data_IF_119572825506
#
_entry.id   IF_119572825506
#
_cell.length_a   1.000
_cell.length_b   1.000
_cell.length_c   1.000
_cell.angle_alpha   90.00
_cell.angle_beta   90.00
_cell.angle_gamma   90.00
#
_symmetry.space_group_name_H-M   'P 1'
#
loop_
_entity.id
_entity.type
_entity.pdbx_description
1 polymer ?
#
# COMPACT_ATOMS: atom_id res chain seq x y z
N UNK A 1 -30.98 16.65 78.67
CA UNK A 1 -29.76 16.22 77.97
C UNK A 1 -29.85 15.46 76.65
N UNK A 2 -29.40 16.28 75.63
CA UNK A 2 -30.19 15.29 74.38
C UNK A 2 -28.44 14.86 73.66
N UNK A 3 -28.72 13.45 73.23
CA UNK A 3 -27.86 12.60 72.44
C UNK A 3 -28.00 12.73 70.77
N UNK A 4 -27.40 13.66 70.15
CA UNK A 4 -27.41 13.54 68.53
C UNK A 4 -27.21 12.60 68.32
N UNK A 5 -27.29 12.35 67.48
CA UNK A 5 -27.17 11.00 66.06
C UNK A 5 -26.42 11.74 65.21
N UNK A 6 -25.23 10.73 65.11
CA UNK A 6 -24.07 10.93 64.26
C UNK A 6 -24.74 10.33 62.76
N UNK A 7 -24.97 10.87 61.58
CA UNK A 7 -25.21 10.33 60.57
C UNK A 7 -23.73 9.69 59.49
N UNK A 8 -23.98 8.55 59.65
CA UNK A 8 -22.74 7.72 58.68
C UNK A 8 -23.14 7.83 57.38
N UNK A 9 -22.68 8.83 56.95
CA UNK A 9 -22.74 8.49 55.24
C UNK A 9 -21.80 7.80 54.78
N UNK A 10 -21.67 6.40 54.17
CA UNK A 10 -21.18 5.63 53.46
C UNK A 10 -21.10 5.67 52.20
N UNK A 11 -19.46 6.35 51.77
CA UNK A 11 -19.39 6.40 50.50
C UNK A 11 -18.90 5.24 49.72
N UNK A 12 -19.86 4.84 48.42
CA UNK A 12 -19.92 3.61 48.10
C UNK A 12 -18.73 3.95 47.04
N UNK A 13 -17.78 4.12 46.62
CA UNK A 13 -16.67 3.99 45.93
C UNK A 13 -17.20 3.32 43.99
N UNK A 14 -17.57 4.49 43.25
CA UNK A 14 -18.12 3.60 42.01
C UNK A 14 -16.83 3.08 41.23
N UNK A 15 -16.87 1.86 41.46
CA UNK A 15 -16.17 0.95 40.42
C UNK A 15 -16.16 1.32 39.11
N UNK A 16 -15.30 1.69 38.83
CA UNK A 16 -15.15 2.78 37.14
C UNK A 16 -14.29 1.25 36.66
N UNK A 17 -15.35 -0.16 36.15
CA UNK A 17 -15.05 -0.55 35.05
C UNK A 17 -14.08 0.09 33.86
N UNK A 18 -13.45 -0.18 32.98
CA UNK A 18 -12.88 -0.01 32.11
C UNK A 18 -13.51 -0.48 31.32
N UNK A 19 -14.05 0.07 30.48
CA UNK A 19 -14.80 -0.78 29.06
C UNK A 19 -13.76 -1.41 28.25
N UNK A 20 -13.37 -2.50 28.27
CA UNK A 20 -13.00 -3.33 27.37
C UNK A 20 -13.27 -2.88 25.86
N UNK A 21 -13.01 -2.25 24.85
CA UNK A 21 -12.83 -1.96 23.73
C UNK A 21 -12.89 -3.69 23.14
N UNK A 22 -13.56 -3.65 22.78
CA UNK A 22 -13.92 -5.38 21.94
C UNK A 22 -12.82 -5.33 20.38
N UNK A 23 -11.80 -5.65 20.36
CA UNK A 23 -11.30 -5.15 18.53
C UNK A 23 -12.97 -5.60 18.17
N UNK A 24 -13.19 -4.39 16.85
CA UNK A 24 -14.46 -5.03 16.60
C UNK A 24 -13.73 -6.14 15.21
N UNK A 25 -13.94 -7.56 14.92
CA UNK A 25 -13.90 -8.18 13.94
C UNK A 25 -14.47 -7.35 12.51
N UNK A 26 -13.59 -7.36 12.26
CA UNK A 26 -13.35 -6.95 10.69
C UNK A 26 -14.15 -7.94 10.14
N UNK A 27 -15.41 -8.10 9.95
CA UNK A 27 -16.31 -8.61 8.82
C UNK A 27 -15.59 -8.76 7.56
N UNK A 28 -15.07 -9.62 7.03
CA UNK A 28 -14.50 -9.44 5.53
C UNK A 28 -15.49 -8.88 4.42
N UNK A 29 -15.84 -7.98 3.56
CA UNK A 29 -16.07 -7.42 3.12
C UNK A 29 -16.29 -8.36 1.63
N UNK A 30 -18.02 -8.71 1.45
CA UNK A 30 -18.22 -9.08 0.51
C UNK A 30 -17.48 -8.69 -0.45
N UNK A 31 -16.98 -10.10 -1.30
CA UNK A 31 -16.31 -9.20 -2.92
C UNK A 31 -14.58 -8.47 -2.38
N UNK A 32 -14.19 -8.96 -0.76
CA UNK A 32 -13.05 -9.04 -0.86
C UNK A 32 -11.95 -10.03 -1.41
N UNK A 33 -10.59 -9.40 -1.75
CA UNK A 33 -9.97 -10.93 -2.22
C UNK A 33 -9.54 -11.75 -1.02
N UNK A 34 -9.52 -13.20 -1.67
CA UNK A 34 -9.04 -14.33 -0.42
C UNK A 34 -7.47 -14.46 0.38
N UNK A 35 -6.86 -14.59 0.60
CA UNK A 35 -5.39 -14.91 0.78
C UNK A 35 -5.13 -15.93 -0.24
N UNK A 36 -4.26 -15.72 -0.64
CA UNK A 36 -3.16 -16.66 -2.04
C UNK A 36 -2.36 -16.14 -2.12
N UNK A 37 -1.53 -17.39 -2.27
CA UNK A 37 -0.18 -17.33 -3.18
C UNK A 37 0.20 -17.56 -5.01
N UNK A 38 0.51 -16.03 -5.45
CA UNK A 38 1.01 -15.90 -6.27
C UNK A 38 2.82 -16.26 -6.83
N UNK A 39 2.63 -17.86 -8.00
CA UNK A 39 3.82 -18.78 -8.29
C UNK A 39 4.20 -17.30 -9.32
N UNK A 40 5.62 -17.33 -8.85
CA UNK A 40 6.16 -15.76 -10.24
C UNK A 40 5.91 -16.85 -11.97
N UNK A 41 5.96 -18.33 -12.09
CA UNK A 41 5.51 -18.62 -13.46
C UNK A 41 4.72 -18.94 -13.83
N UNK A 42 3.45 -18.89 -12.78
CA UNK A 42 1.70 -18.35 -13.56
C UNK A 42 1.28 -16.89 -13.22
N UNK A 43 2.39 -16.16 -13.21
CA UNK A 43 1.99 -14.93 -13.52
C UNK A 43 1.42 -14.21 -14.76
N UNK A 44 0.82 -13.66 -15.01
CA UNK A 44 0.29 -13.19 -16.14
C UNK A 44 1.06 -12.19 -16.84
N UNK A 45 1.81 -12.32 -18.19
CA UNK A 45 2.66 -11.38 -19.05
C UNK A 45 1.89 -10.53 -19.75
N UNK A 46 1.97 -9.37 -19.24
CA UNK A 46 2.11 -8.26 -20.92
C UNK A 46 3.21 -7.20 -21.37
N UNK A 47 3.19 -6.63 -22.16
CA UNK A 47 4.78 -6.29 -22.74
C UNK A 47 4.48 -4.71 -23.39
N UNK A 48 3.71 -3.93 -22.55
CA UNK A 48 3.32 -2.58 -23.50
C UNK A 48 4.71 -1.85 -23.61
N UNK A 49 5.10 -1.23 -24.60
CA UNK A 49 6.21 -0.21 -24.51
C UNK A 49 7.85 -0.58 -24.39
N UNK A 50 7.85 -1.89 -24.52
CA UNK A 50 9.02 -2.89 -24.21
C UNK A 50 9.46 -3.23 -22.75
N UNK A 51 8.41 -2.78 -22.23
CA UNK A 51 8.53 -2.82 -20.41
C UNK A 51 7.73 -4.32 -20.54
N UNK A 52 8.47 -5.60 -19.01
CA UNK A 52 7.57 -6.44 -18.77
C UNK A 52 6.93 -6.47 -17.87
N UNK A 53 5.65 -7.09 -17.92
CA UNK A 53 4.40 -6.62 -16.44
C UNK A 53 4.01 -8.03 -16.52
N UNK A 54 4.37 -8.01 -15.16
CA UNK A 54 3.22 -9.24 -14.78
C UNK A 54 2.50 -9.29 -13.44
N UNK A 55 1.40 -9.62 -13.85
CA UNK A 55 0.24 -9.19 -12.73
C UNK A 55 0.17 -10.08 -11.66
N UNK A 56 0.31 -9.52 -10.43
CA UNK A 56 0.21 -10.46 -9.67
C UNK A 56 -1.31 -10.43 -8.34
N UNK A 57 -1.82 -9.23 -8.58
CA UNK A 57 -3.21 -9.14 -7.81
C UNK A 57 -3.85 -8.01 -8.21
N UNK A 58 -4.92 -8.32 -8.26
CA UNK A 58 -5.89 -6.70 -8.52
C UNK A 58 -7.21 -7.47 -7.81
N UNK A 59 -7.83 -6.57 -6.85
CA UNK A 59 -9.31 -6.41 -5.93
C UNK A 59 -8.85 -5.24 -4.95
N UNK A 60 -9.83 -5.97 -3.67
CA UNK A 60 -10.38 -5.27 -3.11
C UNK A 60 -9.79 -5.89 -1.87
N UNK A 61 -9.40 -4.65 -0.52
CA UNK A 61 -8.96 -5.35 0.68
C UNK A 61 -10.21 -5.71 1.37
N UNK A 62 -10.41 -6.80 2.40
CA UNK A 62 -11.48 -6.84 3.68
C UNK A 62 -11.84 -5.10 4.13
N UNK A 63 -11.20 -4.49 3.86
CA UNK A 63 -11.52 -2.96 4.71
C UNK A 63 -11.98 -2.05 3.36
N UNK A 64 -11.89 -2.09 2.09
CA UNK A 64 -12.84 -2.03 0.94
C UNK A 64 -11.73 -1.13 0.37
N UNK A 65 -10.42 -0.91 0.68
CA UNK A 65 -9.34 -0.09 -0.50
C UNK A 65 -9.00 -1.09 -1.93
N UNK A 66 -8.92 -0.48 -2.57
CA UNK A 66 -8.27 -1.21 -3.93
C UNK A 66 -6.98 -0.96 -3.97
N UNK A 67 -6.59 -2.50 -4.22
CA UNK A 67 -5.21 -3.09 -4.12
C UNK A 67 -5.07 -3.38 -5.83
N UNK A 68 -3.53 -3.24 -6.25
CA UNK A 68 -3.32 -3.78 -7.40
C UNK A 68 -1.79 -3.88 -6.89
N UNK A 69 -1.26 -4.76 -7.44
CA UNK A 69 0.12 -5.55 -7.57
C UNK A 69 0.98 -5.71 -8.57
N UNK A 70 1.94 -5.24 -9.32
CA UNK A 70 2.60 -6.18 -10.35
C UNK A 70 4.34 -5.73 -10.14
N UNK A 71 4.47 -6.80 -11.21
CA UNK A 71 6.09 -6.37 -10.85
C UNK A 71 6.12 -6.37 -12.86
N UNK A 72 7.22 -5.63 -12.41
CA UNK A 72 7.71 -4.59 -13.81
C UNK A 72 9.36 -4.73 -13.87
N UNK A 73 9.68 -5.35 -15.36
CA UNK A 73 11.02 -4.98 -15.78
C UNK A 73 11.52 -4.72 -16.71
N UNK A 74 11.86 -3.85 -16.95
CA UNK A 74 12.33 -2.56 -17.95
C UNK A 74 14.08 -2.71 -18.84
N UNK A 75 14.16 -2.55 -19.80
CA UNK A 75 15.25 -2.89 -20.22
C UNK A 75 16.14 -1.46 -20.19
N UNK A 76 17.53 -1.24 -20.57
CA UNK A 76 18.34 -0.19 -20.18
C UNK A 76 17.64 1.21 -20.79
N UNK A 77 17.64 2.12 -20.08
CA UNK A 77 16.44 3.21 -20.76
C UNK A 77 15.38 3.47 -21.26
N UNK A 78 14.80 2.45 -20.75
CA UNK A 78 13.12 2.03 -21.04
C UNK A 78 12.52 2.56 -19.38
N UNK A 79 11.47 2.98 -19.62
CA UNK A 79 10.15 3.85 -19.13
C UNK A 79 9.31 3.22 -19.36
N UNK A 80 8.07 2.58 -18.75
CA UNK A 80 6.48 1.90 -19.06
C UNK A 80 5.95 2.94 -19.81
N UNK A 81 5.67 4.39 -19.45
CA UNK A 81 4.85 5.56 -20.18
C UNK A 81 5.60 6.73 -19.54
N UNK A 82 5.14 7.48 -20.08
CA UNK A 82 5.15 8.97 -19.62
C UNK A 82 4.55 9.67 -18.35
N UNK A 83 5.52 10.62 -17.46
CA UNK A 83 5.04 11.21 -16.38
C UNK A 83 3.61 10.98 -16.75
N UNK A 84 3.13 11.16 -15.57
CA UNK A 84 1.66 11.10 -15.03
C UNK A 84 1.38 11.08 -13.61
N UNK A 85 0.11 11.34 -13.25
CA UNK A 85 -0.93 11.35 -12.25
C UNK A 85 -2.00 10.61 -12.04
N UNK A 86 -2.30 10.11 -10.70
CA UNK A 86 -3.75 9.30 -10.76
C UNK A 86 -4.40 9.23 -8.73
N UNK A 87 -5.33 9.43 -8.74
CA UNK A 87 -5.76 9.28 -7.05
C UNK A 87 -5.64 7.81 -6.59
N UNK A 88 -4.85 7.34 -6.89
CA UNK A 88 -4.11 6.06 -5.92
C UNK A 88 -2.79 6.50 -5.53
N UNK A 89 -2.36 6.20 -4.42
CA UNK A 89 -0.76 6.16 -4.15
C UNK A 89 -0.16 5.20 -4.63
N UNK A 90 0.82 5.09 -5.05
CA UNK A 90 2.12 3.94 -5.33
C UNK A 90 3.10 3.98 -4.41
N UNK A 91 3.57 2.17 -4.63
CA UNK A 91 4.83 2.59 -4.19
C UNK A 91 5.98 1.28 -5.26
N UNK A 92 6.98 1.79 -5.18
CA UNK A 92 7.84 0.87 -5.86
C UNK A 92 8.78 -0.09 -4.58
N UNK A 93 9.09 -1.40 -4.62
CA UNK A 93 10.09 -1.98 -4.25
C UNK A 93 10.98 -1.97 -5.20
N UNK A 94 11.95 -1.87 -5.53
CA UNK A 94 13.21 -2.24 -6.32
C UNK A 94 13.88 -3.71 -5.96
N UNK A 95 14.02 -4.44 -6.98
CA UNK A 95 14.53 -6.00 -6.39
C UNK A 95 15.77 -5.94 -7.32
N UNK A 96 16.10 -5.28 -8.80
CA UNK A 96 17.39 -5.20 -9.75
C UNK A 96 17.08 -4.21 -10.43
N UNK A 97 18.39 -3.87 -10.72
CA UNK A 97 18.72 -3.06 -11.49
C UNK A 97 19.30 -1.56 -11.01
N UNK A 98 19.15 -0.36 -11.35
CA UNK A 98 18.99 1.32 -11.09
C UNK A 98 17.76 1.83 -11.93
N UNK A 99 16.71 2.61 -11.22
CA UNK A 99 15.90 3.04 -11.53
C UNK A 99 15.92 4.70 -11.21
N UNK A 100 15.65 5.54 -11.87
CA UNK A 100 15.28 7.30 -11.54
C UNK A 100 13.83 7.18 -11.32
N UNK A 101 12.96 7.36 -9.95
CA UNK A 101 11.80 7.85 -10.07
C UNK A 101 11.77 9.42 -9.92
N UNK A 102 10.99 9.76 -10.67
CA UNK A 102 11.21 11.54 -10.47
C UNK A 102 9.34 11.68 -9.87
N UNK A 103 9.35 12.57 -8.91
CA UNK A 103 8.28 12.88 -8.26
C UNK A 103 7.92 14.45 -8.10
N UNK A 104 7.07 15.21 -8.37
CA UNK A 104 7.03 16.49 -9.14
C UNK A 104 8.08 17.41 -9.64
N UNK A 105 9.13 16.77 -10.23
CA UNK A 105 9.84 17.62 -11.03
C UNK A 105 11.27 17.39 -10.19
N UNK A 106 11.30 16.43 -9.17
CA UNK A 106 12.42 15.85 -7.95
C UNK A 106 12.38 14.59 -8.66
N UNK A 107 13.79 14.39 -9.03
CA UNK A 107 14.65 12.87 -9.14
C UNK A 107 15.68 12.30 -8.14
N UNK A 108 15.12 10.88 -8.08
CA UNK A 108 15.93 10.10 -7.05
C UNK A 108 16.37 9.24 -7.75
N UNK A 109 18.13 8.62 -7.40
CA UNK A 109 18.49 7.36 -8.33
C UNK A 109 17.88 5.83 -6.93
N UNK A 110 17.70 4.90 -7.57
CA UNK A 110 17.00 3.93 -6.57
C UNK A 110 17.52 2.80 -6.94
N UNK A 111 18.46 1.85 -6.45
CA UNK A 111 19.02 0.40 -6.34
C UNK A 111 18.25 -0.89 -5.61
N UNK A 112 18.41 -2.03 -5.83
CA UNK A 112 18.02 -2.99 -5.11
C UNK A 112 17.95 -2.55 -3.29
N UNK A 113 16.63 -2.97 -2.75
CA UNK A 113 16.33 -2.54 -1.66
C UNK A 113 15.53 -1.96 -1.45
N UNK A 114 15.93 -0.62 -2.28
CA UNK A 114 15.33 0.74 -2.06
C UNK A 114 14.04 0.70 -2.31
N UNK A 115 13.01 1.72 -1.76
CA UNK A 115 11.20 1.91 -1.80
C UNK A 115 11.29 3.45 -2.26
N UNK A 116 10.35 3.43 -3.37
CA UNK A 116 10.09 4.83 -3.65
C UNK A 116 8.71 4.76 -3.20
N UNK A 117 7.68 5.86 -2.77
CA UNK A 117 6.65 6.11 -2.47
C UNK A 117 6.23 7.33 -3.03
N UNK A 118 5.01 7.62 -3.92
CA UNK A 118 4.12 8.79 -4.41
C UNK A 118 3.05 9.40 -3.93
N UNK A 119 2.41 10.05 -3.24
CA UNK A 119 1.22 10.16 -2.81
C UNK A 119 0.01 10.71 -3.79
N UNK A 120 -0.77 10.27 -3.45
CA UNK A 120 -2.14 10.23 -4.25
C UNK A 120 -2.02 11.88 -5.10
N UNK A 121 -1.98 11.43 -6.87
CA UNK A 121 -2.24 12.92 -7.13
C UNK A 121 -0.55 13.49 -7.57
N UNK A 122 -0.01 13.08 -7.13
CA UNK A 122 1.54 13.32 -7.27
C UNK A 122 2.33 13.16 -8.67
N UNK A 123 2.36 14.11 -9.43
CA UNK A 123 3.14 13.86 -11.03
C UNK A 123 4.49 12.98 -10.57
N UNK A 124 5.01 11.85 -11.87
CA UNK A 124 5.85 11.20 -11.05
C UNK A 124 5.56 10.03 -12.43
N UNK A 125 7.49 9.34 -12.50
CA UNK A 125 7.74 8.77 -14.08
C UNK A 125 8.91 8.19 -13.38
N UNK A 126 8.99 6.75 -13.70
CA UNK A 126 9.84 5.87 -13.59
C UNK A 126 10.88 5.62 -14.73
N UNK A 127 12.27 5.30 -14.45
CA UNK A 127 13.06 5.01 -15.83
C UNK A 127 14.39 4.08 -15.37
N UNK A 128 14.24 2.98 -15.67
CA UNK A 128 15.58 2.34 -16.28
C UNK A 128 16.98 3.21 -16.19
N UNK A 129 17.54 3.80 -15.97
CA UNK A 129 18.91 4.79 -15.68
C UNK A 129 20.17 3.82 -15.71
N UNK A 130 20.12 2.11 -15.48
CA UNK A 130 21.33 1.05 -15.34
C UNK A 130 21.72 1.34 -16.72
N UNK A 131 22.52 0.19 -16.82
CA UNK A 131 23.32 -0.31 -18.06
C UNK A 131 22.44 -1.99 -18.02
N UNK A 132 21.79 -2.30 -17.56
CA UNK A 132 21.61 -3.71 -17.31
C UNK A 132 19.37 -3.59 -16.89
N UNK A 133 18.57 -5.04 -17.16
CA UNK A 133 17.51 -4.86 -17.14
C UNK A 133 17.32 -4.21 -15.47
N UNK A 134 16.37 -3.48 -15.34
CA UNK A 134 15.92 -3.13 -14.07
C UNK A 134 14.21 -3.82 -13.71
N UNK A 135 14.04 -4.60 -12.19
CA UNK A 135 12.85 -5.37 -11.95
C UNK A 135 12.47 -4.64 -10.65
N UNK A 136 11.28 -4.32 -10.75
CA UNK A 136 10.91 -3.85 -9.12
C UNK A 136 9.09 -4.15 -9.10
N UNK A 137 9.03 -4.16 -7.99
CA UNK A 137 7.16 -4.35 -8.45
C UNK A 137 6.77 -3.15 -7.32
N UNK A 138 5.82 -2.91 -8.34
CA UNK A 138 4.76 -1.51 -7.71
C UNK A 138 3.55 -2.37 -7.33
N UNK A 139 3.03 -1.15 -5.63
CA UNK A 139 2.25 -1.57 -5.02
C UNK A 139 1.26 -0.86 -5.29
N UNK A 140 -0.07 -0.56 -6.06
CA UNK A 140 -1.08 0.66 -6.06
C UNK A 140 -2.20 0.28 -5.05
N UNK A 141 -2.13 1.71 -3.96
CA UNK A 141 -3.44 1.40 -2.79
C UNK A 141 -4.51 2.95 -2.88
N UNK A 142 -5.47 2.96 -3.25
CA UNK A 142 -6.66 3.67 -2.83
C UNK A 142 -7.94 3.40 -4.19
N UNK A 143 -8.45 4.95 -4.07
CA UNK A 143 -9.50 4.49 -5.18
C UNK A 143 -8.73 4.40 -6.59
N UNK A 144 -9.68 3.44 -7.41
CA UNK A 144 -8.98 3.33 -9.27
C UNK A 144 -7.50 2.61 -8.97
N UNK A 145 -6.98 2.45 -7.85
CA UNK A 145 -5.88 1.23 -8.15
C UNK A 145 -6.36 -0.02 -9.20
N UNK A 146 -7.59 -0.84 -9.09
CA UNK A 146 -8.20 -1.70 -9.34
C UNK A 146 -9.13 -1.71 -10.26
N UNK A 147 -8.83 -0.44 -10.75
CA UNK A 147 -9.57 -0.26 -12.72
C UNK A 147 -9.73 -0.68 -13.54
#
# INVERSE_FOLDING_TARGET
MSITRRDLCLFFPAAFFPAFMRPESLVPQEGSMPSATYPFEKMPIRTPNNAQIRDVLKGKLATGESLEVHETTLPPGGAPHAAHHHVHSEMWLIREGTVELTVNGTSSRLGPGSVGFVHSNDEHGIKNVGTTPATYFVVAVGPGASS
#
